data_IF_280178824260
#
_entry.id   IF_280178824260
#
_cell.length_a   1.000
_cell.length_b   1.000
_cell.length_c   1.000
_cell.angle_alpha   90.00
_cell.angle_beta   90.00
_cell.angle_gamma   90.00
#
_symmetry.space_group_name_H-M   'P 1'
#
loop_
_entity.id
_entity.type
_entity.pdbx_description
1 polymer ?
#
# COMPACT_ATOMS: atom_id res chain seq x y z
N UNK A 1 16.54 10.98 -1.38
CA UNK A 1 16.63 9.70 -1.41
C UNK A 1 15.36 8.93 -2.28
N UNK A 2 15.17 7.69 -2.77
CA UNK A 2 13.50 7.58 -3.64
C UNK A 2 13.20 6.50 -2.66
N UNK A 3 11.89 7.18 -1.77
CA UNK A 3 11.02 6.72 -1.25
C UNK A 3 9.59 7.28 -1.01
N UNK A 4 9.09 6.86 0.11
CA UNK A 4 7.69 6.81 -0.14
C UNK A 4 7.27 7.83 0.22
N UNK A 5 6.41 8.43 -0.39
CA UNK A 5 5.74 9.93 0.01
C UNK A 5 4.96 9.60 1.48
N UNK A 6 4.37 8.56 1.74
CA UNK A 6 3.33 8.56 3.02
C UNK A 6 4.52 7.59 4.59
N UNK A 7 4.99 6.94 4.29
CA UNK A 7 5.94 6.19 5.47
C UNK A 7 7.74 6.49 5.26
N UNK A 8 8.02 7.39 4.17
CA UNK A 8 9.14 7.30 3.84
C UNK A 8 10.23 6.52 3.92
N UNK A 9 9.72 5.09 3.89
CA UNK A 9 10.83 3.90 3.72
C UNK A 9 11.01 3.94 2.12
N UNK A 10 12.57 3.42 1.78
CA UNK A 10 13.39 3.30 0.86
C UNK A 10 12.55 2.44 0.30
N UNK A 11 12.28 3.07 -1.25
CA UNK A 11 11.56 2.46 -2.83
C UNK A 11 13.10 1.94 -3.72
N UNK A 12 14.04 2.05 -3.63
CA UNK A 12 15.54 1.62 -4.40
C UNK A 12 15.43 0.20 -4.67
N UNK A 13 15.37 -0.79 -5.65
CA UNK A 13 14.78 -1.91 -5.62
C UNK A 13 13.68 -2.75 -5.53
N UNK A 14 13.12 -1.94 -4.73
CA UNK A 14 11.55 -2.41 -4.10
C UNK A 14 10.51 -2.18 -5.17
N UNK A 15 9.23 -2.71 -5.44
CA UNK A 15 7.92 -2.55 -6.23
C UNK A 15 7.54 -1.23 -5.59
N UNK A 16 7.11 0.28 -6.30
CA UNK A 16 6.32 0.94 -5.91
C UNK A 16 5.32 1.29 -7.01
N UNK A 17 4.33 2.34 -6.69
CA UNK A 17 3.22 2.80 -7.39
C UNK A 17 3.53 4.44 -7.48
N UNK A 18 3.68 4.71 -8.94
CA UNK A 18 3.68 6.42 -8.75
C UNK A 18 1.92 7.17 -8.84
N UNK A 19 1.47 7.86 -8.03
CA UNK A 19 0.35 7.99 -8.09
C UNK A 19 -0.15 9.61 -8.11
N UNK A 20 -0.56 10.33 -8.84
CA UNK A 20 -0.59 11.65 -9.09
C UNK A 20 0.91 12.65 -8.64
N UNK A 21 2.03 12.18 -9.67
CA UNK A 21 3.33 12.26 -9.46
C UNK A 21 4.01 12.34 -8.34
N UNK A 22 3.49 11.64 -7.54
CA UNK A 22 4.29 11.10 -6.22
C UNK A 22 4.61 9.31 -6.02
N UNK A 23 5.20 8.86 -5.42
CA UNK A 23 5.97 7.31 -5.08
C UNK A 23 5.43 6.96 -3.91
N UNK A 24 4.62 6.20 -4.03
CA UNK A 24 4.14 5.54 -3.13
C UNK A 24 4.53 4.02 -2.69
N UNK A 25 4.82 2.74 -1.82
CA UNK A 25 5.36 1.88 -1.41
C UNK A 25 4.08 0.98 -1.78
N UNK A 26 4.27 -0.43 -2.32
CA UNK A 26 2.88 -1.47 -2.29
C UNK A 26 2.35 -1.25 -0.93
N UNK A 27 2.84 -1.28 0.30
CA UNK A 27 2.01 -1.46 1.09
C UNK A 27 0.95 -0.60 1.44
N UNK A 28 1.59 0.92 1.44
CA UNK A 28 0.76 2.00 1.76
C UNK A 28 -0.26 2.40 0.30
N UNK A 29 0.16 1.78 -0.72
CA UNK A 29 -0.64 2.13 -1.73
C UNK A 29 -1.88 0.95 -1.50
N UNK A 30 -1.64 -0.26 -1.27
CA UNK A 30 -2.79 -1.25 -0.69
C UNK A 30 -3.32 -0.88 0.48
N UNK A 31 -2.74 0.09 1.65
CA UNK A 31 -3.02 0.19 2.86
C UNK A 31 -3.96 1.40 2.62
N UNK A 32 -4.13 2.60 1.71
CA UNK A 32 -4.89 3.43 1.20
C UNK A 32 -5.89 3.15 0.22
N UNK A 33 -5.73 2.50 -0.93
CA UNK A 33 -6.90 1.84 -1.73
C UNK A 33 -7.03 0.20 -1.94
N UNK A 34 -6.85 -0.28 -0.75
CA UNK A 34 -7.36 -1.39 -0.75
C UNK A 34 -8.70 -1.62 0.25
N UNK A 35 -10.13 -1.46 -0.83
CA UNK A 35 -11.18 -1.56 0.09
C UNK A 35 -11.09 -2.53 1.52
N UNK A 36 -10.69 -1.63 2.41
CA UNK A 36 -11.43 -1.85 3.86
C UNK A 36 -12.25 -2.57 3.63
N UNK A 37 -13.00 -3.98 4.40
CA UNK A 37 -14.18 -3.90 4.59
C UNK A 37 -14.84 -2.75 5.55
N UNK A 38 -15.97 -2.10 5.36
CA UNK A 38 -16.38 -0.86 6.20
C UNK A 38 -17.32 -1.72 6.90
N UNK A 39 -17.86 -2.83 6.84
CA UNK A 39 -18.33 -3.63 7.89
C UNK A 39 -17.53 -4.43 9.10
N UNK A 40 -16.16 -4.77 8.59
CA UNK A 40 -15.14 -5.34 9.55
C UNK A 40 -14.04 -5.06 9.74
N UNK A 41 -13.38 -3.83 8.78
CA UNK A 41 -12.45 -3.18 9.75
C UNK A 41 -11.21 -4.02 8.94
N UNK A 42 -11.27 -5.06 7.94
CA UNK A 42 -10.47 -6.20 8.15
C UNK A 42 -9.71 -6.05 6.27
N UNK A 43 -8.41 -6.11 6.43
CA UNK A 43 -8.07 -6.16 5.00
C UNK A 43 -8.65 -7.75 3.51
N UNK A 44 -9.36 -6.90 2.62
CA UNK A 44 -10.22 -7.60 1.42
C UNK A 44 -8.85 -8.36 0.95
N UNK A 45 -7.97 -9.07 1.35
CA UNK A 45 -6.69 -8.81 0.67
C UNK A 45 -5.73 -10.44 1.07
N UNK A 46 -6.52 -11.55 0.76
CA UNK A 46 -5.84 -13.11 0.73
C UNK A 46 -6.09 -13.66 1.79
N UNK A 47 -7.05 -14.59 1.60
CA UNK A 47 -7.68 -16.11 2.67
C UNK A 47 -7.86 -16.09 3.19
N UNK A 48 -8.76 -15.71 3.57
CA UNK A 48 -9.35 -17.22 4.75
C UNK A 48 -9.60 -18.41 4.33
N UNK A 49 -9.89 -19.82 5.33
CA UNK A 49 -9.18 -20.18 6.51
C UNK A 49 -8.07 -21.37 5.68
N UNK A 50 -7.81 -22.21 6.71
CA UNK A 50 -8.54 -23.66 6.64
C UNK A 50 -9.94 -23.92 8.17
#
# INVERSE_FOLDING_TARGET
HFCCYECEAPLGGQRYIMREGRPHCCNCFESLYAEYCDSCGEHIGKKGPP
#
